data_IF_240567499248
#
_entry.id   IF_240567499248
#
_cell.length_a   1.000
_cell.length_b   1.000
_cell.length_c   1.000
_cell.angle_alpha   90.00
_cell.angle_beta   90.00
_cell.angle_gamma   90.00
#
_symmetry.space_group_name_H-M   'P 1'
#
loop_
_entity.id
_entity.type
_entity.pdbx_description
1 polymer ?
#
# COMPACT_ATOMS: atom_id res chain seq x y z
N UNK A 1 22.45 39.63 42.19
CA UNK A 1 21.76 38.55 42.92
C UNK A 1 21.04 37.53 41.85
N UNK A 2 21.48 36.49 41.51
CA UNK A 2 20.85 35.35 40.62
C UNK A 2 20.74 33.99 41.70
N UNK A 3 19.70 33.24 42.01
CA UNK A 3 20.06 32.07 42.50
C UNK A 3 19.21 30.96 41.54
N UNK A 4 20.24 30.44 40.70
CA UNK A 4 19.53 28.85 39.91
C UNK A 4 19.24 27.84 40.99
N UNK A 5 17.94 27.24 40.67
CA UNK A 5 17.33 26.03 41.36
C UNK A 5 18.04 25.09 40.93
N UNK A 6 19.00 24.17 41.41
CA UNK A 6 18.81 22.80 40.23
C UNK A 6 17.75 21.90 40.92
N UNK A 7 16.49 21.25 39.59
CA UNK A 7 16.17 20.00 40.40
C UNK A 7 16.48 18.49 39.83
N UNK A 8 16.52 17.60 40.87
CA UNK A 8 17.09 16.83 41.14
C UNK A 8 16.06 15.90 40.58
N UNK A 9 15.60 15.17 39.82
CA UNK A 9 14.46 14.06 39.67
C UNK A 9 14.92 12.89 39.77
N UNK A 10 14.60 12.20 40.61
CA UNK A 10 14.32 10.39 41.45
C UNK A 10 13.55 9.79 40.74
N UNK A 11 14.26 9.03 40.05
CA UNK A 11 13.71 7.41 39.68
C UNK A 11 12.78 7.12 40.82
N UNK A 12 11.60 6.54 40.14
CA UNK A 12 10.83 5.63 41.87
C UNK A 12 11.58 3.95 41.68
N UNK A 13 11.82 3.68 42.91
CA UNK A 13 11.96 2.22 43.26
C UNK A 13 11.16 1.76 43.54
N UNK A 14 11.32 0.46 42.75
CA UNK A 14 10.72 -0.39 42.48
C UNK A 14 11.25 -1.56 43.13
N UNK A 15 10.75 -2.12 44.31
CA UNK A 15 10.96 -3.47 45.30
C UNK A 15 9.88 -4.06 45.29
N UNK A 16 10.52 -5.61 44.62
CA UNK A 16 9.63 -6.44 44.25
C UNK A 16 8.84 -7.22 45.57
N UNK A 17 7.52 -7.46 45.54
CA UNK A 17 6.85 -8.21 46.49
C UNK A 17 7.04 -9.46 45.97
N UNK A 18 7.36 -10.30 47.00
CA UNK A 18 7.05 -12.07 46.70
C UNK A 18 5.34 -11.86 46.80
N UNK A 19 4.98 -12.68 45.78
CA UNK A 19 3.54 -13.07 45.72
C UNK A 19 3.53 -14.94 45.91
N UNK A 20 3.16 -15.18 46.64
CA UNK A 20 2.61 -16.34 47.74
C UNK A 20 1.62 -16.66 46.99
N UNK A 21 2.61 -18.42 46.36
CA UNK A 21 1.33 -18.61 45.48
C UNK A 21 0.33 -19.65 46.13
N UNK A 22 -0.74 -19.89 47.05
CA UNK A 22 -0.97 -20.58 47.91
C UNK A 22 -1.52 -22.03 46.90
N UNK A 23 -0.62 -23.24 47.62
CA UNK A 23 -0.86 -24.66 46.98
C UNK A 23 -2.68 -24.75 47.27
N UNK A 24 -3.47 -24.76 46.58
CA UNK A 24 -5.14 -25.76 47.02
C UNK A 24 -4.58 -27.25 46.42
N UNK A 25 -4.63 -27.90 47.55
CA UNK A 25 -4.75 -29.53 47.84
C UNK A 25 -6.11 -29.68 47.19
N UNK A 26 -6.17 -30.99 46.84
CA UNK A 26 -7.34 -31.94 46.40
C UNK A 26 -7.95 -32.29 47.42
N UNK A 27 -9.44 -32.39 47.58
CA UNK A 27 -10.37 -33.66 47.97
C UNK A 27 -11.91 -33.70 47.61
N UNK A 28 -11.65 -34.79 46.99
CA UNK A 28 -12.77 -35.48 47.20
C UNK A 28 -14.32 -34.89 46.76
N UNK A 29 -15.50 -35.35 45.62
CA UNK A 29 -16.07 -35.66 44.53
C UNK A 29 -17.55 -34.89 45.25
N UNK A 30 -18.38 -34.79 44.41
CA UNK A 30 -18.98 -36.03 43.55
C UNK A 30 -19.69 -35.27 42.22
N UNK A 31 -19.76 -36.63 41.34
CA UNK A 31 -20.28 -36.11 39.60
C UNK A 31 -21.54 -35.75 40.06
N UNK A 32 -21.96 -34.99 38.66
CA UNK A 32 -23.18 -35.26 38.07
C UNK A 32 -23.13 -35.12 36.74
N UNK A 33 -23.02 -36.74 35.98
CA UNK A 33 -23.25 -36.67 34.70
C UNK A 33 -24.15 -35.73 33.47
N UNK A 34 -23.92 -34.67 33.38
CA UNK A 34 -24.85 -33.65 32.16
C UNK A 34 -23.54 -33.91 31.07
N UNK A 35 -23.93 -34.49 29.69
CA UNK A 35 -23.27 -34.41 28.31
C UNK A 35 -23.56 -33.49 28.09
N UNK A 36 -23.33 -32.09 28.42
CA UNK A 36 -23.86 -30.94 27.49
C UNK A 36 -22.33 -30.74 26.84
N UNK A 37 -21.83 -31.33 25.35
CA UNK A 37 -21.40 -30.21 24.58
C UNK A 37 -20.99 -29.10 24.59
N UNK A 38 -19.62 -28.71 24.57
CA UNK A 38 -19.67 -27.41 24.74
C UNK A 38 -20.35 -26.73 23.40
N UNK A 39 -20.87 -25.52 23.86
CA UNK A 39 -21.40 -24.98 22.60
C UNK A 39 -20.22 -24.90 21.39
N UNK A 40 -20.49 -25.55 20.14
CA UNK A 40 -19.36 -25.21 18.85
C UNK A 40 -19.09 -23.83 19.15
N UNK A 41 -18.69 -22.78 19.35
CA UNK A 41 -17.62 -21.94 18.70
C UNK A 41 -17.09 -21.75 17.05
N UNK A 42 -17.82 -21.82 16.74
CA UNK A 42 -18.04 -21.43 14.88
C UNK A 42 -17.86 -20.05 14.49
N UNK A 43 -17.58 -19.01 15.96
CA UNK A 43 -16.50 -18.20 15.74
C UNK A 43 -15.41 -18.58 16.00
N UNK A 44 -14.56 -19.24 14.42
CA UNK A 44 -13.14 -18.88 14.00
C UNK A 44 -12.37 -17.27 14.46
N UNK A 45 -12.29 -17.67 15.21
CA UNK A 45 -11.40 -16.47 15.29
C UNK A 45 -10.59 -16.11 14.29
N UNK A 46 -10.35 -14.70 13.87
CA UNK A 46 -9.98 -14.40 12.26
C UNK A 46 -8.58 -15.02 12.41
N UNK A 47 -8.26 -16.09 11.81
CA UNK A 47 -6.99 -16.48 11.56
C UNK A 47 -6.08 -15.13 11.24
N UNK A 48 -4.97 -14.79 12.08
CA UNK A 48 -4.15 -13.75 11.73
C UNK A 48 -3.81 -13.70 10.36
N UNK A 49 -4.02 -12.55 10.13
CA UNK A 49 -3.89 -12.61 8.17
C UNK A 49 -5.04 -12.79 6.98
N UNK A 50 -6.26 -12.88 7.58
CA UNK A 50 -7.38 -13.57 6.88
C UNK A 50 -7.32 -11.55 6.17
N UNK A 51 -7.77 -11.36 5.28
CA UNK A 51 -7.77 -10.34 4.45
C UNK A 51 -9.10 -9.76 4.39
N UNK A 52 -9.94 -8.63 4.95
CA UNK A 52 -10.72 -7.87 5.02
C UNK A 52 -11.24 -6.50 4.59
N UNK A 53 -11.83 -6.55 3.48
CA UNK A 53 -11.66 -5.47 2.87
C UNK A 53 -12.74 -3.87 3.47
N UNK A 54 -12.29 -3.22 4.07
CA UNK A 54 -13.02 -1.95 4.77
C UNK A 54 -13.37 -0.87 3.87
N UNK A 55 -12.34 -0.90 2.75
CA UNK A 55 -13.13 0.11 1.40
C UNK A 55 -12.74 -0.41 0.27
N UNK A 56 -13.80 0.28 -0.10
CA UNK A 56 -13.42 -0.63 -1.79
C UNK A 56 -13.39 0.32 -3.04
N UNK A 57 -12.45 0.71 -3.56
CA UNK A 57 -12.66 1.87 -5.19
C UNK A 57 -12.41 1.22 -6.15
N UNK A 58 -12.73 1.63 -7.03
CA UNK A 58 -12.90 1.40 -8.69
C UNK A 58 -12.06 2.70 -9.52
N UNK A 59 -10.88 1.79 -10.10
CA UNK A 59 -9.83 2.73 -10.73
C UNK A 59 -10.55 2.73 -12.38
N UNK A 60 -10.76 4.10 -12.73
CA UNK A 60 -10.99 3.99 -14.10
C UNK A 60 -9.78 5.03 -15.16
N UNK A 61 -9.15 3.96 -15.96
CA UNK A 61 -8.35 4.14 -16.90
C UNK A 61 -8.18 3.36 -17.97
N UNK A 62 -8.65 3.65 -19.21
CA UNK A 62 -8.65 2.33 -20.55
C UNK A 62 -7.26 1.53 -20.50
N UNK A 63 -5.89 2.26 -19.81
CA UNK A 63 -5.44 1.63 -19.87
C UNK A 63 -4.38 2.22 -21.66
N UNK A 64 -3.09 1.34 -22.32
CA UNK A 64 -2.81 1.20 -23.35
C UNK A 64 -2.62 -0.06 -23.96
N UNK A 65 -3.61 0.05 -25.35
CA UNK A 65 -3.90 -1.04 -26.11
C UNK A 65 -2.24 -1.70 -26.49
N UNK A 66 -2.15 -3.08 -27.26
CA UNK A 66 -1.37 -3.48 -27.75
C UNK A 66 -0.58 -3.00 -28.80
N UNK A 67 -1.90 -2.93 -29.77
CA UNK A 67 -1.70 -1.88 -31.38
C UNK A 67 -2.26 -0.24 -31.03
N UNK A 68 -1.45 0.29 -30.08
CA UNK A 68 -1.95 1.62 -30.41
C UNK A 68 -0.32 2.54 -31.08
N UNK A 69 -0.37 3.56 -31.76
CA UNK A 69 0.60 3.96 -31.84
C UNK A 69 1.67 4.56 -31.28
N UNK A 70 2.58 5.29 -31.17
CA UNK A 70 3.43 5.39 -30.21
C UNK A 70 3.39 6.64 -29.70
N UNK A 71 2.37 7.29 -30.35
CA UNK A 71 1.78 8.84 -29.74
C UNK A 71 1.44 8.74 -28.33
N UNK A 72 1.91 9.84 -27.25
CA UNK A 72 1.83 10.23 -25.96
C UNK A 72 0.67 10.15 -25.92
N UNK A 73 -0.35 9.36 -24.64
CA UNK A 73 -1.56 9.84 -24.70
C UNK A 73 -1.38 10.81 -24.01
N UNK A 74 -2.73 11.79 -24.86
CA UNK A 74 -3.31 12.79 -23.58
C UNK A 74 -3.21 12.59 -22.41
N UNK A 75 -2.86 13.70 -21.42
CA UNK A 75 -2.69 13.66 -19.81
C UNK A 75 -4.40 13.27 -19.92
N UNK A 76 -5.02 12.41 -19.57
CA UNK A 76 -6.42 11.96 -19.24
C UNK A 76 -6.61 11.74 -17.58
N UNK A 77 -6.95 12.94 -16.67
CA UNK A 77 -7.20 12.51 -15.21
C UNK A 77 -7.47 10.83 -15.04
N UNK A 78 -7.40 10.25 -14.16
CA UNK A 78 -7.69 9.12 -14.26
C UNK A 78 -9.21 9.34 -12.31
N UNK A 79 -10.03 9.06 -12.62
CA UNK A 79 -10.70 9.45 -11.37
C UNK A 79 -11.11 7.63 -10.69
N UNK A 80 -11.01 8.15 -9.70
CA UNK A 80 -11.10 6.90 -8.92
C UNK A 80 -12.01 6.81 -7.96
N UNK A 81 -13.29 6.14 -7.98
CA UNK A 81 -14.56 6.36 -7.20
C UNK A 81 -14.58 5.24 -6.27
N UNK A 82 -15.31 5.60 -4.97
CA UNK A 82 -16.26 4.96 -4.06
C UNK A 82 -17.03 3.91 -4.63
N UNK A 83 -16.99 2.52 -4.19
CA UNK A 83 -18.26 1.57 -4.49
C UNK A 83 -19.46 1.71 -3.75
N UNK A 84 -19.44 2.28 -2.57
CA UNK A 84 -20.00 2.14 -1.96
C UNK A 84 -21.49 3.61 -2.04
N UNK A 85 -20.80 4.54 -2.80
CA UNK A 85 -22.15 5.66 -3.22
C UNK A 85 -22.48 5.57 -5.26
N UNK A 86 -23.54 5.14 -5.10
CA UNK A 86 -24.21 5.18 -6.49
C UNK A 86 -23.92 6.43 -7.30
N UNK A 87 -23.31 7.38 -6.56
CA UNK A 87 -22.94 8.18 -7.21
C UNK A 87 -21.91 8.49 -8.00
N UNK A 88 -21.85 8.43 -9.56
CA UNK A 88 -20.85 8.64 -10.35
C UNK A 88 -19.71 9.87 -9.79
N UNK A 89 -19.49 10.59 -8.71
CA UNK A 89 -18.91 11.41 -8.45
C UNK A 89 -17.22 10.71 -8.02
N UNK A 90 -16.09 11.32 -8.37
CA UNK A 90 -14.93 10.35 -7.78
C UNK A 90 -14.70 10.88 -6.37
N UNK A 91 -13.92 9.87 -5.83
CA UNK A 91 -13.28 10.38 -4.65
C UNK A 91 -12.13 10.61 -4.63
N UNK A 92 -11.11 10.68 -5.49
CA UNK A 92 -10.16 10.85 -5.98
C UNK A 92 -9.64 10.91 -7.59
N UNK A 93 -8.83 12.03 -7.86
CA UNK A 93 -8.67 12.14 -9.09
C UNK A 93 -7.11 12.19 -9.07
N UNK A 94 -6.51 11.29 -9.93
CA UNK A 94 -5.04 11.33 -10.26
C UNK A 94 -4.98 12.56 -11.46
N UNK A 95 -4.14 13.10 -11.46
CA UNK A 95 -3.35 14.24 -12.40
C UNK A 95 -2.18 14.45 -13.25
N UNK A 96 -1.86 14.37 -14.10
CA UNK A 96 -0.49 14.24 -15.04
C UNK A 96 -0.60 15.59 -15.43
N UNK A 97 0.16 16.70 -15.23
CA UNK A 97 0.27 17.72 -15.72
C UNK A 97 1.00 18.28 -17.63
N UNK A 98 2.25 17.00 -17.22
CA UNK A 98 2.43 16.78 -18.74
C UNK A 98 2.06 16.06 -19.60
N UNK A 99 1.90 16.10 -20.97
CA UNK A 99 2.31 15.00 -22.06
C UNK A 99 3.71 14.03 -22.01
N UNK A 100 3.51 13.05 -21.75
CA UNK A 100 4.88 12.18 -21.92
C UNK A 100 5.63 12.33 -20.52
N UNK A 101 5.44 13.06 -19.47
CA UNK A 101 5.85 13.56 -18.00
C UNK A 101 5.32 11.83 -17.45
N UNK A 102 6.23 10.94 -16.33
CA UNK A 102 5.87 10.37 -15.84
C UNK A 102 5.16 10.51 -14.27
N UNK A 103 5.37 11.63 -13.96
CA UNK A 103 4.88 12.44 -12.79
C UNK A 103 3.43 12.87 -12.43
N UNK A 104 3.02 12.92 -11.64
CA UNK A 104 1.37 12.82 -11.44
C UNK A 104 1.17 13.37 -9.93
N UNK A 105 0.09 13.56 -9.83
CA UNK A 105 -0.17 14.54 -8.07
C UNK A 105 -1.65 13.39 -8.03
N UNK A 106 -1.66 13.40 -6.88
CA UNK A 106 -3.22 13.00 -6.48
C UNK A 106 -4.13 14.01 -5.61
N UNK A 107 -5.62 14.31 -6.01
CA UNK A 107 -6.27 15.43 -4.85
C UNK A 107 -7.87 14.78 -4.88
N UNK A 108 -7.64 15.19 -3.93
CA UNK A 108 -9.17 14.50 -3.26
C UNK A 108 -10.68 15.24 -4.12
N UNK A 109 -11.54 14.51 -4.30
CA UNK A 109 -12.88 15.37 -5.48
C UNK A 109 -13.27 16.15 -4.71
N UNK A 110 -12.85 16.73 -4.13
CA UNK A 110 -14.00 18.14 -3.49
C UNK A 110 -13.72 19.32 -4.68
N UNK A 111 -14.90 20.05 -5.08
CA UNK A 111 -15.22 20.73 -6.17
C UNK A 111 -13.83 20.96 -7.30
N UNK A 112 -14.08 21.03 -8.57
CA UNK A 112 -13.02 21.48 -9.55
C UNK A 112 -12.24 22.32 -9.47
N UNK A 113 -10.93 22.33 -9.58
CA UNK A 113 -9.60 23.53 -9.26
C UNK A 113 -10.20 24.95 -9.88
N UNK A 114 -11.43 25.02 -10.76
CA UNK A 114 -11.71 25.99 -11.41
C UNK A 114 -12.79 26.96 -10.24
N UNK A 115 -12.69 26.46 -9.35
CA UNK A 115 -13.38 27.67 -8.39
C UNK A 115 -12.35 27.94 -7.08
N UNK A 116 -11.19 27.37 -6.55
CA UNK A 116 -10.57 27.73 -6.02
C UNK A 116 -9.65 28.88 -6.42
N UNK A 117 -10.02 30.22 -6.36
CA UNK A 117 -9.44 31.50 -6.49
C UNK A 117 -8.45 31.86 -6.13
N UNK A 118 -7.32 30.83 -5.52
CA UNK A 118 -6.39 31.36 -4.22
C UNK A 118 -5.05 30.30 -5.16
N UNK A 119 -5.33 29.72 -6.32
CA UNK A 119 -4.25 29.27 -6.86
C UNK A 119 -3.43 28.00 -6.11
N UNK A 120 -3.92 27.46 -4.89
CA UNK A 120 -3.57 26.36 -4.48
C UNK A 120 -4.64 25.10 -4.65
N UNK A 121 -3.74 23.88 -4.34
CA UNK A 121 -4.29 22.91 -4.34
C UNK A 121 -4.01 21.83 -3.49
N UNK A 122 -5.49 20.99 -3.18
CA UNK A 122 -5.31 20.13 -1.69
C UNK A 122 -4.76 18.95 -2.44
N UNK A 123 -3.26 18.63 -2.51
CA UNK A 123 -2.66 17.81 -2.70
C UNK A 123 -2.22 16.76 -1.84
N UNK A 124 -2.77 15.31 -2.11
CA UNK A 124 -3.27 14.72 -0.86
C UNK A 124 -1.47 13.67 -1.14
N UNK A 125 -0.88 13.38 -2.70
CA UNK A 125 0.07 13.18 -3.01
C UNK A 125 0.83 13.22 -4.52
N UNK A 126 2.32 13.36 -4.25
CA UNK A 126 2.96 13.53 -5.52
C UNK A 126 3.67 12.21 -5.73
N UNK A 127 3.62 11.77 -7.17
CA UNK A 127 5.05 10.91 -7.54
C UNK A 127 5.96 11.09 -8.82
N UNK A 128 6.86 11.31 -8.24
CA UNK A 128 8.06 12.46 -9.64
C UNK A 128 8.70 10.65 -10.05
N UNK A 129 8.65 10.99 -11.43
CA UNK A 129 9.25 9.56 -11.96
C UNK A 129 10.53 10.58 -12.97
N UNK A 130 11.72 9.52 -12.69
CA UNK A 130 13.00 10.15 -13.36
C UNK A 130 13.35 8.96 -14.45
N UNK A 131 13.29 9.35 -15.50
CA UNK A 131 13.74 8.72 -16.66
C UNK A 131 15.32 8.64 -16.58
N UNK A 132 15.95 7.16 -16.59
CA UNK A 132 16.83 6.81 -16.44
C UNK A 132 16.78 5.34 -15.49
N UNK A 133 17.62 4.47 -16.02
CA UNK A 133 18.12 3.38 -15.55
C UNK A 133 18.12 3.79 -13.66
N UNK A 134 18.04 2.69 -12.85
CA UNK A 134 18.42 3.11 -11.46
C UNK A 134 17.74 4.17 -10.61
N UNK A 135 16.78 4.77 -11.61
CA UNK A 135 15.65 5.78 -10.83
C UNK A 135 15.04 4.95 -10.53
N UNK A 136 14.43 5.25 -9.03
CA UNK A 136 12.95 4.75 -8.94
C UNK A 136 12.27 5.87 -8.76
N UNK A 137 11.21 5.65 -9.08
CA UNK A 137 9.51 6.73 -8.43
C UNK A 137 9.85 7.40 -6.82
N UNK A 138 9.37 8.56 -6.59
CA UNK A 138 9.44 8.84 -5.80
C UNK A 138 8.35 9.24 -5.46
N UNK A 139 7.40 8.65 -3.90
CA UNK A 139 6.40 9.41 -3.76
C UNK A 139 6.28 9.99 -2.45
N UNK A 140 5.95 11.20 -2.27
CA UNK A 140 5.98 11.89 -1.28
C UNK A 140 3.69 12.11 -0.79
N UNK A 141 3.40 12.20 0.39
CA UNK A 141 2.33 11.74 0.45
C UNK A 141 1.90 12.90 1.84
N UNK A 142 0.85 14.02 1.72
CA UNK A 142 0.24 14.95 2.59
C UNK A 142 -0.68 14.55 2.77
N UNK A 143 -1.11 15.54 4.08
CA UNK A 143 -1.82 15.08 5.33
C UNK A 143 -3.12 15.73 5.15
N UNK A 144 -4.36 15.43 5.13
CA UNK A 144 -5.06 16.25 4.61
C UNK A 144 -5.43 17.59 5.44
N UNK A 145 -5.06 17.37 6.77
CA UNK A 145 -5.16 18.27 7.72
C UNK A 145 -3.93 19.28 7.66
N UNK A 146 -2.82 18.79 6.84
CA UNK A 146 -1.77 20.23 6.98
C UNK A 146 -1.75 21.23 6.58
N UNK A 147 -3.36 21.29 6.10
CA UNK A 147 -4.02 22.42 5.43
C UNK A 147 -4.49 23.43 6.07
N UNK A 148 -5.69 23.22 7.44
CA UNK A 148 -6.86 23.61 7.87
C UNK A 148 -6.21 24.85 8.63
N UNK A 149 -4.85 25.60 8.72
CA UNK A 149 -4.68 26.74 9.20
C UNK A 149 -4.43 27.87 8.24
N UNK A 150 -4.10 27.31 6.79
CA UNK A 150 -3.53 28.41 5.56
C UNK A 150 -4.65 29.22 5.10
N UNK A 151 -4.30 30.73 4.73
CA UNK A 151 -5.69 31.13 3.59
C UNK A 151 -5.09 30.32 2.64
N UNK A 152 -6.12 30.07 2.24
CA UNK A 152 -6.39 29.07 0.60
C UNK A 152 -5.97 27.76 0.86
N UNK A 153 -5.58 27.21 1.89
CA UNK A 153 -5.80 25.83 2.26
C UNK A 153 -5.31 24.69 0.37
N UNK A 154 -3.95 24.49 0.84
CA UNK A 154 -3.17 23.49 -0.69
C UNK A 154 -1.92 24.09 -0.70
N UNK A 155 -1.00 23.12 -1.13
CA UNK A 155 0.16 23.31 -2.26
C UNK A 155 -0.33 24.55 -3.44
N UNK A 156 0.91 25.60 -3.43
CA UNK A 156 0.53 26.43 -4.77
C UNK A 156 0.93 25.64 -5.40
N UNK A 157 0.37 26.23 -7.43
CA UNK A 157 0.74 25.00 -8.17
C UNK A 157 2.44 25.61 -8.90
N UNK A 158 2.98 26.35 -8.52
CA UNK A 158 4.38 26.53 -8.63
C UNK A 158 5.08 25.75 -7.91
N UNK A 159 4.82 25.63 -6.14
CA UNK A 159 5.31 24.54 -5.78
C UNK A 159 5.24 22.93 -6.08
N UNK A 160 4.18 22.78 -6.48
CA UNK A 160 3.98 21.53 -7.08
C UNK A 160 4.54 21.37 -7.98
N UNK A 161 4.95 21.99 -8.90
CA UNK A 161 5.73 22.17 -10.26
C UNK A 161 6.89 21.76 -10.11
N UNK A 162 7.77 22.52 -9.17
CA UNK A 162 9.05 22.41 -8.45
C UNK A 162 9.06 21.14 -7.90
N UNK A 163 8.37 20.59 -7.17
CA UNK A 163 7.76 18.86 -7.03
C UNK A 163 8.07 17.43 -7.82
N UNK A 164 7.22 18.12 -8.75
CA UNK A 164 7.07 17.22 -10.07
C UNK A 164 8.01 17.30 -10.61
N UNK A 165 9.15 18.84 -11.52
CA UNK A 165 9.88 18.80 -11.68
C UNK A 165 11.03 19.47 -11.50
N UNK A 166 11.86 19.16 -10.23
CA UNK A 166 13.08 19.63 -9.52
C UNK A 166 13.84 20.03 -10.94
N UNK A 167 14.15 21.18 -10.69
CA UNK A 167 15.24 21.84 -11.84
C UNK A 167 16.73 21.68 -11.56
N UNK A 168 17.09 21.19 -12.68
CA UNK A 168 18.66 21.03 -12.25
C UNK A 168 19.58 22.03 -11.82
N UNK A 169 18.95 22.75 -11.68
CA UNK A 169 19.89 24.76 -11.24
C UNK A 169 19.61 25.22 -10.20
N UNK A 170 19.12 24.11 -9.06
CA UNK A 170 19.10 24.93 -7.83
C UNK A 170 20.42 23.89 -6.89
N UNK A 171 21.06 23.11 -7.59
CA UNK A 171 22.32 22.57 -7.11
C UNK A 171 23.89 23.60 -6.97
N UNK A 172 23.64 24.71 -7.34
CA UNK A 172 24.48 25.49 -7.09
C UNK A 172 24.70 26.74 -6.26
N UNK A 173 24.96 26.25 -4.95
CA UNK A 173 25.56 27.15 -3.88
C UNK A 173 25.51 26.30 -2.40
N UNK A 174 26.52 25.40 -2.44
CA UNK A 174 26.59 24.90 -0.99
C UNK A 174 27.93 23.98 -1.23
N UNK A 175 28.86 24.41 -0.64
CA UNK A 175 29.97 24.07 -0.32
C UNK A 175 30.22 22.39 0.03
N UNK A 176 31.39 21.94 -0.25
CA UNK A 176 32.22 20.26 -0.34
C UNK A 176 32.13 20.39 1.90
N UNK A 177 30.80 19.54 2.05
CA UNK A 177 30.31 18.99 3.47
C UNK A 177 30.03 17.39 3.48
N UNK A 178 30.71 16.25 2.88
CA UNK A 178 30.23 15.32 2.67
C UNK A 178 29.40 15.14 4.11
N UNK A 179 28.34 15.06 4.04
CA UNK A 179 27.50 14.87 4.70
C UNK A 179 26.18 14.37 4.26
N UNK A 180 25.23 13.53 4.82
CA UNK A 180 24.44 11.89 4.38
C UNK A 180 22.83 12.11 3.30
N UNK A 181 22.68 11.38 2.35
CA UNK A 181 21.77 11.26 1.60
C UNK A 181 20.30 11.91 1.84
N UNK A 182 20.38 12.15 3.25
CA UNK A 182 18.51 11.85 3.51
C UNK A 182 18.55 13.69 4.15
N UNK A 183 19.31 14.30 3.76
CA UNK A 183 18.81 15.96 3.83
C UNK A 183 18.82 17.39 2.81
N UNK A 184 17.94 16.22 1.78
CA UNK A 184 17.64 16.80 0.08
C UNK A 184 16.19 17.87 0.44
N UNK A 185 15.81 17.67 1.75
CA UNK A 185 14.31 18.38 1.79
C UNK A 185 14.36 19.56 2.06
N UNK A 186 16.13 20.42 1.88
CA UNK A 186 15.67 21.92 3.04
C UNK A 186 14.91 22.75 1.99
N UNK A 187 14.31 22.61 0.51
CA UNK A 187 13.29 23.68 -0.41
C UNK A 187 11.75 23.88 0.17
N UNK A 188 11.29 22.81 0.77
CA UNK A 188 9.77 22.81 1.08
C UNK A 188 9.45 23.73 2.41
N UNK A 189 10.77 23.53 3.48
CA UNK A 189 10.45 24.28 4.55
C UNK A 189 10.54 25.66 4.52
N UNK A 190 10.59 26.28 3.38
CA UNK A 190 10.22 27.51 2.76
C UNK A 190 9.19 28.56 2.94
N UNK A 191 8.38 27.12 2.08
CA UNK A 191 6.63 26.83 2.21
C UNK A 191 6.03 26.54 3.13
N UNK A 192 6.70 26.06 4.93
CA UNK A 192 5.71 25.13 5.13
C UNK A 192 5.15 24.23 4.99
N UNK A 193 5.61 23.69 3.99
CA UNK A 193 4.66 22.59 3.55
C UNK A 193 5.57 21.07 3.87
N UNK A 194 5.21 20.26 5.09
CA UNK A 194 6.19 19.21 5.01
C UNK A 194 5.51 17.92 4.58
N UNK A 195 6.07 17.32 4.01
CA UNK A 195 5.39 15.69 3.54
C UNK A 195 5.23 14.75 4.65
N UNK A 196 3.88 13.87 5.05
CA UNK A 196 3.35 13.48 6.26
C UNK A 196 4.64 12.32 5.80
N UNK A 197 4.50 11.85 4.85
CA UNK A 197 5.64 10.91 4.30
C UNK A 197 6.51 11.06 3.31
N UNK A 198 8.10 10.54 2.61
CA UNK A 198 8.67 10.67 1.50
C UNK A 198 9.24 9.16 1.42
N UNK A 199 8.91 8.48 -0.19
CA UNK A 199 9.55 7.34 0.56
C UNK A 199 10.25 7.13 -1.32
N UNK A 200 10.54 5.98 -1.54
CA UNK A 200 11.17 5.52 -3.14
C UNK A 200 10.69 3.78 -3.45
N UNK A 201 9.71 3.57 -4.68
CA UNK A 201 9.47 2.74 -4.79
C UNK A 201 10.10 1.64 -5.29
N UNK A 202 11.16 0.40 -5.39
CA UNK A 202 12.40 -0.15 -5.45
C UNK A 202 11.50 -1.28 -6.24
N UNK A 203 12.20 -1.76 -7.01
CA UNK A 203 11.83 -3.30 -7.68
C UNK A 203 13.03 -4.03 -7.14
N UNK A 204 12.03 -5.15 -7.32
CA UNK A 204 13.16 -6.13 -6.52
C UNK A 204 13.56 -7.42 -7.42
N UNK A 205 13.37 -7.07 -8.87
CA UNK A 205 14.63 -7.91 -9.89
C UNK A 205 13.86 -7.41 -11.19
N UNK A 206 14.58 -7.55 -11.98
CA UNK A 206 14.80 -7.00 -13.74
C UNK A 206 13.24 -7.89 -14.15
N UNK A 207 13.50 -9.35 -14.06
CA UNK A 207 12.22 -9.84 -14.82
C UNK A 207 11.17 -10.01 -13.82
N UNK A 208 10.96 -9.42 -12.82
CA UNK A 208 10.02 -9.82 -11.74
C UNK A 208 9.35 -8.32 -11.52
N UNK A 209 7.78 -8.33 -11.87
CA UNK A 209 7.10 -6.98 -11.58
C UNK A 209 7.07 -6.75 -10.20
N UNK A 210 7.05 -7.33 -9.26
CA UNK A 210 7.59 -6.48 -7.90
C UNK A 210 8.03 -5.91 -7.14
N UNK A 211 7.51 -4.65 -6.99
CA UNK A 211 8.15 -3.70 -6.08
C UNK A 211 7.99 -3.61 -4.16
N UNK A 212 9.21 -2.75 -4.03
CA UNK A 212 9.04 -3.15 -2.63
C UNK A 212 9.56 -1.26 -2.52
N UNK A 213 8.57 -1.01 -1.26
CA UNK A 213 9.18 0.16 -0.61
C UNK A 213 8.67 0.71 0.72
N UNK A 214 9.46 1.44 1.77
CA UNK A 214 9.05 1.64 3.43
C UNK A 214 8.61 2.35 3.71
N UNK A 215 8.02 2.80 4.45
CA UNK A 215 7.23 4.60 4.74
C UNK A 215 7.20 4.11 6.45
N UNK A 216 6.51 5.32 6.86
CA UNK A 216 6.73 5.26 8.12
C UNK A 216 5.20 4.01 8.63
N UNK A 217 4.58 3.68 7.69
CA UNK A 217 3.74 2.65 8.24
C UNK A 217 4.07 1.26 8.10
N UNK A 218 5.55 1.04 7.84
CA UNK A 218 6.19 -0.33 7.60
C UNK A 218 6.57 -0.50 6.29
N UNK A 219 6.93 -1.64 5.92
CA UNK A 219 7.45 -1.98 4.70
C UNK A 219 6.84 -2.71 4.33
N UNK A 220 6.46 -2.77 3.01
CA UNK A 220 5.39 -2.85 1.80
C UNK A 220 5.56 -3.86 0.77
N UNK A 221 5.17 -4.11 0.10
CA UNK A 221 5.45 -5.11 -1.45
C UNK A 221 4.11 -5.40 -2.30
N UNK A 222 4.51 -5.03 -3.35
CA UNK A 222 3.36 -5.36 -4.23
C UNK A 222 3.74 -6.30 -5.07
N UNK A 223 2.92 -7.54 -5.17
CA UNK A 223 3.22 -8.81 -5.93
C UNK A 223 1.90 -9.09 -7.00
N UNK A 224 2.17 -9.73 -8.32
CA UNK A 224 1.04 -10.15 -8.78
C UNK A 224 0.60 -11.42 -8.00
N UNK A 225 -0.61 -12.03 -7.51
CA UNK A 225 -1.09 -13.02 -7.07
C UNK A 225 -0.73 -14.50 -7.71
N UNK A 226 -0.43 -15.30 -7.02
CA UNK A 226 -0.43 -16.55 -7.68
C UNK A 226 -1.60 -17.26 -8.86
N UNK A 227 -1.49 -18.14 -9.15
CA UNK A 227 -3.04 -18.84 -9.72
C UNK A 227 -4.21 -19.29 -8.82
N UNK A 228 -3.45 -19.96 -8.00
CA UNK A 228 -4.56 -20.47 -6.81
C UNK A 228 -5.02 -19.37 -5.80
N UNK A 229 -4.01 -18.28 -5.77
CA UNK A 229 -4.82 -17.09 -5.34
C UNK A 229 -6.33 -16.75 -5.85
N UNK A 230 -5.63 -16.11 -7.37
CA UNK A 230 -6.94 -15.78 -8.60
C UNK A 230 -8.01 -16.20 -7.99
N UNK A 231 -7.97 -17.82 -8.47
CA UNK A 231 -9.17 -18.91 -8.13
C UNK A 231 -9.58 -18.81 -6.74
N UNK A 232 -9.52 -18.91 -5.76
CA UNK A 232 -9.66 -18.10 -4.24
C UNK A 232 -10.19 -17.01 -4.34
N UNK A 233 -9.77 -16.10 -4.91
CA UNK A 233 -9.96 -14.41 -4.91
C UNK A 233 -11.82 -14.89 -5.84
N UNK A 234 -11.69 -15.74 -6.88
CA UNK A 234 -13.13 -15.84 -8.13
C UNK A 234 -13.90 -16.27 -6.85
N UNK A 235 -13.72 -17.36 -5.92
CA UNK A 235 -14.33 -18.19 -5.44
C UNK A 235 -15.34 -17.20 -4.87
N UNK A 236 -14.52 -16.45 -3.90
CA UNK A 236 -15.13 -15.74 -2.61
C UNK A 236 -16.04 -14.06 -3.71
N UNK A 237 -15.48 -14.16 -4.73
CA UNK A 237 -16.68 -13.37 -5.30
C UNK A 237 -17.94 -13.79 -6.00
N UNK A 238 -17.69 -15.20 -5.97
CA UNK A 238 -18.91 -16.08 -6.43
C UNK A 238 -19.58 -16.02 -5.34
N UNK A 239 -19.05 -16.61 -4.05
CA UNK A 239 -19.88 -16.79 -2.84
C UNK A 239 -20.36 -15.71 -2.13
N UNK A 240 -20.17 -14.34 -2.49
CA UNK A 240 -20.30 -12.84 -1.79
C UNK A 240 -21.64 -12.64 -2.99
N UNK A 241 -21.95 -13.20 -4.27
CA UNK A 241 -22.75 -13.16 -5.21
C UNK A 241 -23.95 -13.92 -4.97
N UNK A 242 -24.04 -14.97 -4.54
CA UNK A 242 -25.17 -16.01 -3.99
C UNK A 242 -25.91 -15.78 -3.01
N UNK A 243 -24.88 -14.82 -2.01
CA UNK A 243 -25.52 -14.18 -0.58
C UNK A 243 -26.83 -12.91 -0.86
N UNK A 244 -26.71 -12.08 -1.76
CA UNK A 244 -27.24 -11.40 -2.31
C UNK A 244 -28.60 -11.13 -2.97
N UNK A 245 -28.53 -13.04 -3.20
CA UNK A 245 -29.99 -13.21 -4.22
C UNK A 245 -30.68 -14.05 -4.12
N UNK A 246 -31.08 -14.24 -2.58
CA UNK A 246 -32.29 -15.24 -1.93
C UNK A 246 -33.68 -14.33 -1.80
N UNK A 247 -33.21 -12.73 -2.34
CA UNK A 247 -34.82 -12.45 -1.89
C UNK A 247 -35.82 -12.34 -3.20
N UNK A 248 -35.52 -12.94 -4.37
CA UNK A 248 -36.26 -12.63 -5.75
C UNK A 248 -36.68 -14.09 -6.61
N UNK A 249 -37.66 -14.19 -6.17
CA UNK A 249 -38.82 -14.86 -6.98
C UNK A 249 -38.86 -15.07 -7.84
N UNK A 250 -38.87 -14.96 -9.08
CA UNK A 250 -39.00 -15.22 -10.01
C UNK A 250 -38.60 -15.91 -11.32
N UNK A 251 -39.82 -17.24 -12.14
CA UNK A 251 -39.48 -17.51 -13.65
C UNK A 251 -38.52 -16.54 -14.24
N UNK A 252 -37.74 -17.20 -14.23
CA UNK A 252 -36.99 -17.08 -16.22
C UNK A 252 -35.61 -18.56 -16.24
N UNK A 253 -35.97 -19.89 -16.69
CA UNK A 253 -35.43 -20.35 -17.08
C UNK A 253 -35.06 -20.15 -18.59
N UNK A 254 -33.58 -19.31 -18.98
CA UNK A 254 -33.42 -19.63 -20.05
C UNK A 254 -31.48 -19.11 -20.42
N UNK A 255 -30.71 -18.77 -19.79
CA UNK A 255 -29.78 -17.31 -19.64
C UNK A 255 -28.40 -17.95 -18.88
N UNK A 256 -28.40 -18.81 -18.41
CA UNK A 256 -27.14 -19.42 -17.77
C UNK A 256 -25.84 -19.40 -18.03
N UNK A 257 -25.51 -19.45 -19.74
CA UNK A 257 -24.05 -19.61 -20.39
C UNK A 257 -22.92 -18.79 -20.28
N UNK A 258 -23.37 -17.24 -19.64
CA UNK A 258 -22.92 -15.57 -20.80
C UNK A 258 -22.86 -15.54 -18.53
N UNK A 259 -22.87 -15.80 -17.73
CA UNK A 259 -22.55 -14.96 -16.61
C UNK A 259 -21.75 -15.45 -15.77
N UNK A 260 -20.74 -16.38 -15.97
CA UNK A 260 -19.93 -16.88 -15.75
C UNK A 260 -18.24 -15.93 -15.91
N UNK A 261 -18.76 -15.54 -17.13
CA UNK A 261 -17.39 -14.65 -17.75
C UNK A 261 -17.19 -13.58 -16.59
N UNK A 262 -18.47 -12.48 -15.76
CA UNK A 262 -18.08 -11.54 -15.49
C UNK A 262 -17.65 -11.76 -14.42
N UNK A 263 -17.42 -12.67 -13.30
CA UNK A 263 -16.52 -13.05 -12.48
C UNK A 263 -14.85 -13.63 -12.54
N UNK A 264 -14.61 -13.92 -13.70
CA UNK A 264 -13.41 -13.86 -14.40
C UNK A 264 -12.12 -13.30 -13.62
N UNK A 265 -11.29 -13.78 -12.94
CA UNK A 265 -10.11 -12.67 -12.17
C UNK A 265 -9.03 -13.28 -13.09
N UNK A 266 -8.53 -12.10 -14.47
CA UNK A 266 -7.82 -12.43 -15.16
C UNK A 266 -6.50 -11.59 -14.31
N UNK A 267 -6.75 -10.78 -14.01
CA UNK A 267 -5.33 -10.42 -13.03
C UNK A 267 -5.68 -9.61 -11.57
N UNK A 268 -4.94 -10.37 -10.75
CA UNK A 268 -4.85 -9.90 -9.57
C UNK A 268 -3.25 -8.93 -8.63
N UNK A 269 -3.02 -7.95 -8.25
CA UNK A 269 -2.22 -7.56 -7.49
C UNK A 269 -2.31 -7.37 -6.25
N UNK A 270 -1.57 -7.80 -5.15
CA UNK A 270 -1.80 -7.61 -4.07
C UNK A 270 -0.56 -7.26 -3.59
N UNK A 271 -0.66 -6.03 -2.62
CA UNK A 271 0.34 -5.44 -1.62
C UNK A 271 -0.35 -6.09 0.00
N UNK A 272 1.19 -6.24 0.01
CA UNK A 272 1.52 -7.05 1.87
C UNK A 272 1.98 -5.99 2.56
N UNK A 273 2.06 -6.39 3.50
CA UNK A 273 2.85 -5.59 4.80
C UNK A 273 3.81 -6.63 5.36
N UNK A 274 4.88 -6.46 5.22
CA UNK A 274 5.74 -7.30 5.65
C UNK A 274 6.67 -6.75 6.86
N UNK A 275 6.44 -7.91 7.62
CA UNK A 275 7.49 -7.53 9.22
C UNK A 275 8.04 -9.00 9.24
N UNK A 276 9.05 -8.59 9.68
CA UNK A 276 10.64 -9.32 9.99
C UNK A 276 10.74 -9.67 11.57
N UNK A 277 10.02 -11.15 11.39
CA UNK A 277 10.08 -11.27 13.11
C UNK A 277 11.36 -12.10 13.69
N UNK A 278 12.44 -11.62 14.39
CA UNK A 278 13.43 -12.14 14.98
C UNK A 278 13.08 -13.28 15.76
N UNK A 279 12.97 -14.25 15.76
CA UNK A 279 12.95 -15.16 17.01
C UNK A 279 14.35 -15.49 17.69
N UNK A 280 14.06 -14.19 19.18
CA UNK A 280 15.13 -14.28 20.08
C UNK A 280 15.26 -16.18 20.14
N UNK A 281 16.36 -16.64 20.31
CA UNK A 281 16.67 -17.97 20.28
C UNK A 281 16.91 -17.87 21.73
N UNK A 282 16.35 -18.55 22.51
CA UNK A 282 16.54 -18.44 24.42
C UNK A 282 17.46 -19.89 24.58
N UNK A 283 18.80 -19.59 24.09
CA UNK A 283 20.04 -20.43 24.69
C UNK A 283 20.22 -19.77 25.81
N UNK A 284 18.72 -19.85 26.63
CA UNK A 284 19.10 -20.24 27.96
C UNK A 284 20.15 -21.51 28.70
N UNK A 285 21.07 -21.45 29.10
CA UNK A 285 21.86 -21.77 30.12
C UNK A 285 21.47 -23.03 30.66
N UNK A 286 22.22 -24.31 30.06
CA UNK A 286 22.00 -25.65 31.02
C UNK A 286 22.63 -26.73 30.21
N UNK A 287 24.41 -26.43 30.41
CA UNK A 287 25.27 -27.41 29.40
C UNK A 287 26.77 -27.74 29.94
N UNK A 288 27.21 -26.94 31.27
CA UNK A 288 28.73 -27.32 31.39
C UNK A 288 28.72 -28.90 30.82
N UNK A 289 30.09 -28.77 30.34
CA UNK A 289 30.85 -30.24 30.24
C UNK A 289 30.40 -30.61 29.06
N UNK A 290 31.42 -30.48 28.23
CA UNK A 290 32.24 -31.74 27.53
C UNK A 290 33.15 -31.00 26.15
N UNK A 291 34.44 -30.58 27.03
CA UNK A 291 35.49 -30.68 25.56
C UNK A 291 35.73 -32.07 24.75
N UNK A 292 35.70 -32.04 23.67
CA UNK A 292 36.00 -32.61 22.44
C UNK A 292 36.27 -31.64 21.27
N UNK A 293 37.47 -31.83 20.73
CA UNK A 293 37.63 -31.33 19.53
C UNK A 293 37.41 -32.17 18.26
N UNK A 294 36.22 -31.78 17.19
CA UNK A 294 36.47 -31.86 16.15
C UNK A 294 35.97 -30.82 15.28
N UNK A 295 36.88 -31.08 14.29
CA UNK A 295 37.17 -30.01 13.13
C UNK A 295 35.72 -30.56 12.12
N UNK A 296 34.47 -30.07 12.34
CA UNK A 296 33.51 -29.91 11.42
C UNK A 296 32.90 -29.01 10.81
N UNK A 297 32.58 -28.77 9.77
CA UNK A 297 32.20 -28.13 8.75
C UNK A 297 31.81 -26.76 9.06
N UNK A 298 31.73 -25.47 9.45
CA UNK A 298 30.98 -24.21 9.86
C UNK A 298 29.81 -24.16 8.61
N UNK A 299 28.82 -25.47 8.19
CA UNK A 299 27.11 -24.73 8.00
C UNK A 299 26.60 -23.44 9.07
N UNK A 300 27.16 -22.29 8.50
CA UNK A 300 26.43 -21.12 9.41
C UNK A 300 24.94 -21.16 8.84
N UNK A 301 24.44 -22.22 9.82
CA UNK A 301 23.43 -21.75 10.51
C UNK A 301 22.99 -20.44 10.32
N UNK A 302 22.13 -20.30 9.30
CA UNK A 302 21.40 -18.83 8.59
C UNK A 302 20.21 -18.78 9.49
N UNK A 303 20.07 -17.87 10.92
CA UNK A 303 18.99 -17.96 11.59
C UNK A 303 17.74 -17.19 10.93
N UNK A 304 17.00 -18.72 10.82
CA UNK A 304 15.50 -18.49 9.94
C UNK A 304 15.12 -17.13 10.00
N UNK A 305 15.21 -15.75 9.95
CA UNK A 305 14.35 -14.81 9.90
C UNK A 305 13.09 -15.19 9.85
N UNK A 306 11.60 -15.13 10.51
CA UNK A 306 10.48 -15.30 9.49
C UNK A 306 9.91 -14.67 9.23
N UNK A 307 9.30 -14.35 8.09
CA UNK A 307 9.17 -13.17 6.92
C UNK A 307 7.32 -13.05 7.20
N UNK A 308 6.70 -12.93 8.13
CA UNK A 308 5.10 -12.69 8.11
C UNK A 308 5.19 -11.51 7.07
N UNK A 309 3.21 -11.98 6.30
CA UNK A 309 3.43 -11.01 5.43
C UNK A 309 1.82 -11.61 5.24
N UNK A 310 0.79 -9.90 5.09
CA UNK A 310 -0.20 -9.63 6.17
C UNK A 310 -0.83 -8.67 4.22
N UNK A 311 -1.84 -9.12 3.78
CA UNK A 311 -2.37 -8.82 2.47
C UNK A 311 -3.49 -7.34 3.44
N UNK A 312 -3.02 -6.51 2.54
CA UNK A 312 -3.16 -5.27 3.28
C UNK A 312 -4.24 -4.27 1.86
N UNK A 313 -3.70 -4.58 0.60
CA UNK A 313 -4.57 -4.17 -0.11
C UNK A 313 -4.67 -5.50 -1.56
N UNK A 314 -5.73 -5.33 -2.46
CA UNK A 314 -5.93 -6.53 -3.79
C UNK A 314 -6.54 -5.49 -4.75
N UNK A 315 -5.77 -5.74 -5.43
CA UNK A 315 -6.05 -4.77 -7.13
C UNK A 315 -6.68 -5.72 -8.20
N UNK A 316 -7.81 -6.14 -8.12
CA UNK A 316 -8.66 -7.10 -8.85
C UNK A 316 -9.19 -6.58 -10.36
N UNK A 317 -8.55 -7.28 -10.86
CA UNK A 317 -9.40 -6.95 -13.03
C UNK A 317 -9.46 -8.29 -13.42
N UNK A 318 -10.78 -8.45 -13.86
CA UNK A 318 -11.82 -8.98 -14.31
C UNK A 318 -12.73 -8.62 -15.79
N UNK A 319 -13.78 -9.22 -16.42
CA UNK A 319 -14.65 -8.76 -17.06
C UNK A 319 -15.12 -7.48 -16.32
N UNK A 320 -16.26 -8.18 -15.12
CA UNK A 320 -16.75 -6.77 -14.52
C UNK A 320 -15.80 -5.91 -13.64
N UNK A 321 -14.66 -6.29 -13.44
CA UNK A 321 -14.26 -5.01 -12.56
C UNK A 321 -13.33 -4.24 -13.10
N UNK A 322 -13.12 -4.13 -14.75
CA UNK A 322 -12.06 -3.41 -15.69
C UNK A 322 -12.62 -1.78 -16.02
N UNK A 323 -12.22 -0.60 -16.53
CA UNK A 323 -12.81 -0.10 -17.27
C UNK A 323 -13.65 -0.22 -18.16
N UNK A 324 -14.38 -0.09 -18.19
CA UNK A 324 -15.20 -0.14 -19.96
C UNK A 324 -14.21 0.15 -20.92
N UNK A 325 -14.34 -0.35 -22.39
CA UNK A 325 -13.67 -0.53 -23.46
C UNK A 325 -12.38 -0.84 -23.48
N UNK A 326 -12.12 -1.26 -22.18
CA UNK A 326 -10.29 -1.60 -21.83
C UNK A 326 -10.44 -3.01 -22.29
N UNK A 327 -9.02 -4.11 -22.52
CA UNK A 327 -9.18 -5.56 -22.78
C UNK A 327 -8.17 -6.27 -21.79
N UNK A 328 -7.91 -7.20 -21.46
CA UNK A 328 -7.17 -8.31 -21.13
C UNK A 328 -5.79 -7.96 -21.13
N UNK A 329 -5.58 -7.41 -22.52
CA UNK A 329 -4.22 -6.99 -23.15
C UNK A 329 -4.29 -5.99 -22.70
N UNK A 330 -5.00 -4.48 -22.27
CA UNK A 330 -4.35 -3.18 -21.88
C UNK A 330 -3.40 -3.36 -20.95
N UNK A 331 -2.18 -2.76 -21.36
CA UNK A 331 -1.43 -2.21 -19.74
C UNK A 331 -1.98 -1.39 -19.13
N UNK A 332 -1.94 -1.30 -17.90
CA UNK A 332 -2.36 -0.20 -17.23
C UNK A 332 -3.88 0.57 -16.85
N UNK A 333 -4.68 -1.13 -17.55
CA UNK A 333 -5.88 -0.60 -17.06
C UNK A 333 -6.36 -0.65 -15.55
N UNK A 334 -7.59 0.48 -15.69
CA UNK A 334 -8.05 0.15 -14.36
C UNK A 334 -8.66 -1.26 -14.22
N UNK A 335 -9.41 -1.34 -12.37
CA UNK A 335 -9.96 -2.61 -11.73
C UNK A 335 -10.52 -2.13 -10.79
N UNK A 336 -10.75 -2.63 -9.60
CA UNK A 336 -11.42 -2.55 -7.95
C UNK A 336 -10.35 -2.80 -7.11
N UNK A 337 -9.97 -2.01 -6.54
CA UNK A 337 -9.04 -1.95 -5.38
C UNK A 337 -9.89 -1.89 -3.95
N UNK A 338 -9.03 -3.19 -3.68
CA UNK A 338 -9.90 -3.44 -2.26
C UNK A 338 -8.94 -3.30 -0.86
N UNK A 339 -9.47 -2.62 0.02
CA UNK A 339 -8.14 -2.34 0.78
C UNK A 339 -8.69 -2.73 2.20
N UNK A 340 -7.98 -3.12 3.12
CA UNK A 340 -8.06 -3.79 4.39
C UNK A 340 -7.39 -2.73 5.11
N UNK A 341 -8.30 -1.70 6.14
CA UNK A 341 -7.84 -0.85 6.67
C UNK A 341 -7.93 -0.96 8.37
N UNK A 342 -8.43 -2.44 8.66
CA UNK A 342 -8.22 -3.08 9.84
C UNK A 342 -7.05 -2.82 10.57
N UNK A 343 -5.99 -2.89 10.00
CA UNK A 343 -4.78 -2.64 10.83
C UNK A 343 -4.42 -1.05 11.90
N UNK A 344 -5.12 -0.19 10.74
CA UNK A 344 -5.26 1.16 11.90
C UNK A 344 -6.22 1.78 12.50
N UNK A 345 -7.00 0.55 12.46
CA UNK A 345 -8.64 0.70 13.63
C UNK A 345 -8.54 0.83 14.52
N UNK A 346 -7.43 -0.17 15.02
CA UNK A 346 -7.43 -0.39 16.91
C UNK A 346 -7.79 0.85 17.55
N UNK A 347 -8.83 0.45 18.51
CA UNK A 347 -8.92 0.72 19.72
C UNK A 347 -8.20 1.26 20.22
N UNK A 348 -6.93 0.31 20.77
CA UNK A 348 -6.11 0.25 21.35
C UNK A 348 -5.10 1.58 21.36
N UNK A 349 -4.47 1.44 20.01
CA UNK A 349 -3.76 2.72 19.45
C UNK A 349 -4.49 4.14 19.32
N UNK A 350 -5.92 4.33 19.20
CA UNK A 350 -6.90 5.43 19.59
C UNK A 350 -6.88 5.68 21.14
N UNK A 351 -6.50 5.07 21.75
CA UNK A 351 -6.31 5.36 23.46
C UNK A 351 -5.10 5.73 23.54
N UNK A 352 -4.16 5.16 23.06
CA UNK A 352 -2.80 5.38 23.40
C UNK A 352 -2.15 6.91 22.24
N UNK A 353 -2.67 6.96 21.37
CA UNK A 353 -1.81 8.41 20.47
C UNK A 353 -2.69 8.98 19.77
N UNK A 354 -3.49 9.37 20.61
CA UNK A 354 -4.82 10.88 20.16
C UNK A 354 -5.11 10.56 18.74
N UNK A 355 -5.70 12.15 18.29
CA UNK A 355 -5.55 12.02 16.86
C UNK A 355 -4.54 11.57 15.96
N UNK A 356 -3.64 10.75 16.07
CA UNK A 356 -2.68 10.07 15.54
C UNK A 356 -3.58 9.08 14.67
N UNK A 357 -4.04 8.36 15.10
CA UNK A 357 -4.70 6.74 14.75
C UNK A 357 -5.53 7.19 13.24
N UNK A 358 -6.41 8.45 13.36
CA UNK A 358 -7.31 8.37 12.09
C UNK A 358 -6.57 8.89 11.02
N UNK A 359 -5.16 9.88 11.24
CA UNK A 359 -4.63 10.45 10.24
C UNK A 359 -3.84 9.39 9.65
N UNK A 360 -3.15 8.39 10.04
CA UNK A 360 -2.26 7.23 9.77
C UNK A 360 -3.23 6.29 8.79
N UNK A 361 -4.37 6.06 9.26
CA UNK A 361 -5.68 5.15 8.47
C UNK A 361 -5.66 6.11 6.97
N UNK A 362 -6.26 7.29 6.60
CA UNK A 362 -6.46 8.22 5.88
C UNK A 362 -4.87 8.47 5.20
N UNK A 363 -3.88 8.01 5.68
CA UNK A 363 -2.82 8.23 4.94
C UNK A 363 -2.33 6.91 4.32
N UNK A 364 -2.68 5.66 4.99
CA UNK A 364 -2.39 4.37 4.44
C UNK A 364 -3.93 3.98 3.04
N UNK A 365 -4.95 4.62 3.11
CA UNK A 365 -5.29 4.59 1.84
C UNK A 365 -4.68 5.47 0.58
N UNK A 366 -4.22 6.74 0.91
CA UNK A 366 -3.75 7.39 0.47
C UNK A 366 -2.73 6.73 -0.44
N UNK A 367 -2.18 6.20 0.23
CA UNK A 367 -0.31 5.57 -0.10
C UNK A 367 -0.88 4.24 -0.69
N UNK A 368 -1.84 3.32 -0.40
CA UNK A 368 -2.19 2.29 -1.20
C UNK A 368 -2.71 2.75 -2.81
N UNK A 369 -3.45 3.65 -2.45
CA UNK A 369 -4.29 4.59 -4.38
C UNK A 369 -2.76 4.76 -4.93
N UNK A 370 -2.11 5.53 -4.46
CA UNK A 370 -0.88 6.17 -4.86
C UNK A 370 -0.26 5.40 -5.80
N UNK A 371 0.52 4.31 -4.68
CA UNK A 371 1.24 2.87 -5.22
C UNK A 371 0.97 2.31 -6.00
N UNK A 372 -1.08 2.16 -5.78
CA UNK A 372 -1.30 1.60 -7.20
C UNK A 372 -1.25 2.15 -8.29
N UNK A 373 -1.32 3.28 -8.52
CA UNK A 373 -1.28 4.16 -9.47
C UNK A 373 -0.07 3.82 -10.61
N UNK A 374 0.73 3.70 -9.31
CA UNK A 374 2.46 3.69 -10.07
C UNK A 374 2.56 2.06 -10.83
N UNK A 375 1.90 1.07 -10.03
CA UNK A 375 2.03 -0.31 -10.66
C UNK A 375 1.29 0.10 -12.10
N UNK A 376 0.34 0.15 -12.19
CA UNK A 376 -0.48 0.96 -13.72
C UNK A 376 0.49 1.43 -14.34
N UNK A 377 1.05 2.58 -13.80
CA UNK A 377 1.86 3.04 -14.93
C UNK A 377 3.32 2.64 -15.61
N UNK A 378 3.92 1.55 -14.23
CA UNK A 378 5.03 0.66 -14.56
C UNK A 378 4.21 -0.24 -15.89
N UNK A 379 2.93 -0.60 -15.97
CA UNK A 379 2.46 -1.55 -16.80
C UNK A 379 2.53 -0.86 -18.54
N UNK A 380 2.22 0.46 -18.19
CA UNK A 380 1.86 1.26 -19.63
C UNK A 380 3.53 1.32 -20.03
N UNK A 381 4.28 1.78 -19.23
CA UNK A 381 6.11 1.80 -19.31
C UNK A 381 6.63 0.52 -20.00
N UNK A 382 6.27 -0.73 -19.55
CA UNK A 382 6.76 -1.83 -20.30
C UNK A 382 6.41 -2.17 -21.39
N UNK A 383 4.97 -1.88 -21.36
CA UNK A 383 4.65 -2.08 -23.24
C UNK A 383 5.00 -1.21 -24.31
N UNK A 384 5.56 0.23 -23.79
CA UNK A 384 5.90 1.26 -24.67
C UNK A 384 7.10 0.33 -24.87
N UNK A 385 8.09 0.51 -23.47
CA UNK A 385 9.92 -0.10 -23.84
C UNK A 385 9.57 -1.56 -24.89
N UNK A 386 8.42 -2.43 -24.99
CA UNK A 386 8.44 -3.44 -25.48
C UNK A 386 8.25 -3.25 -27.43
N UNK A 387 7.19 -1.84 -26.99
CA UNK A 387 6.57 -1.55 -28.65
C UNK A 387 7.98 -1.26 -29.52
N UNK A 388 8.76 -0.30 -28.19
CA UNK A 388 9.93 0.34 -29.23
C UNK A 388 10.84 -0.72 -29.84
N UNK A 389 11.15 -1.63 -28.41
CA UNK A 389 11.86 -2.25 -29.07
C UNK A 389 11.72 -3.26 -30.15
N UNK A 390 10.68 -4.02 -30.27
CA UNK A 390 9.94 -4.89 -31.80
C UNK A 390 9.96 -3.66 -32.47
N UNK A 391 9.54 -2.16 -32.77
CA UNK A 391 10.12 -1.45 -33.93
C UNK A 391 11.40 -1.29 -34.20
N UNK A 392 12.03 -1.28 -33.22
CA UNK A 392 13.74 -0.89 -33.35
C UNK A 392 14.05 -2.34 -34.29
N UNK A 393 13.67 -3.85 -33.77
CA UNK A 393 14.34 -4.68 -34.33
C UNK A 393 14.05 -5.42 -35.61
N UNK A 394 12.70 -5.04 -36.15
CA UNK A 394 11.80 -4.82 -37.30
C UNK A 394 12.91 -3.77 -38.53
N UNK A 395 13.56 -3.00 -38.17
CA UNK A 395 14.49 -1.70 -39.02
C UNK A 395 15.48 -2.05 -38.91
N UNK A 396 16.59 -3.19 -38.02
CA UNK A 396 17.78 -3.30 -38.45
C UNK A 396 17.88 -4.82 -38.76
N UNK A 397 16.66 -5.49 -39.69
CA UNK A 397 16.78 -6.57 -39.98
C UNK A 397 16.79 -6.81 -41.36
N UNK A 398 16.31 -5.91 -42.32
CA UNK A 398 16.46 -5.64 -43.68
C UNK A 398 17.40 -5.24 -44.40
N UNK A 399 18.62 -5.67 -43.92
CA UNK A 399 19.96 -5.23 -44.82
C UNK A 399 20.85 -6.67 -45.17
N UNK A 400 20.35 -7.53 -45.60
CA UNK A 400 21.27 -8.65 -46.47
C UNK A 400 20.82 -8.88 -48.10
#
# INVERSE_FOLDING_TARGET
>A
MATSVLYRSSLPDYTPRDVELDRLDSTTSPSPSILSAPPAYDDAAPSPGSFHPTVALQIETRGKSWCSLPLPLRPDPIPIFTLETDQRIPTFTSFRPNRGSGSCYLLPSSDPPASSSSGTLPVLSTTTYRFGPSRPPCVRLFSPHSYSGRPGGGIPRSVLDELLFPSSSSSSSSSNSNSDPDSDDQGLGHYGIQPWDSFTITSLGLLTRAVSFRTRLGTFQWRYASKREREREREALLSSSMQGNSNNNSNNNNNNNNNNNDLDVASLLVLERVVRVAHAHNDAAGGRGSTSSSSSRRRRSRDKEEEVRMAVAKFVRGAGTRTEGSSRSSAGNGGRLLMDLGLWDSEEERQASGAGGKEEREMAAVMVVTTCLVMLKREVDRRRAQQIAIMAGVLGGGGS
#
